data_IF_399958786968
#
_entry.id   IF_399958786968
#
_cell.length_a   1.000
_cell.length_b   1.000
_cell.length_c   1.000
_cell.angle_alpha   90.00
_cell.angle_beta   90.00
_cell.angle_gamma   90.00
#
_symmetry.space_group_name_H-M   'P 1'
#
loop_
_entity.id
_entity.type
_entity.pdbx_description
1 polymer ?
#
# COMPACT_ATOMS: atom_id res chain seq x y z
N UNK A 1 -2.34 25.46 17.00
CA UNK A 1 -3.75 25.22 17.83
C UNK A 1 -4.51 24.41 16.76
N UNK A 2 -5.34 25.23 16.42
CA UNK A 2 -6.60 24.06 15.02
C UNK A 2 -5.74 22.82 14.69
N UNK A 3 -4.48 22.61 14.23
CA UNK A 3 -3.87 21.12 13.54
C UNK A 3 -3.90 20.81 14.86
N UNK A 4 -3.13 20.59 16.00
CA UNK A 4 -3.09 19.40 17.07
C UNK A 4 -4.61 19.41 17.06
N UNK A 5 -5.83 20.20 17.57
CA UNK A 5 -7.28 19.86 18.27
C UNK A 5 -7.68 18.58 16.71
N UNK A 6 -7.20 19.19 15.23
CA UNK A 6 -7.73 18.16 14.27
C UNK A 6 -6.81 16.62 13.91
N UNK A 7 -5.78 16.52 14.53
CA UNK A 7 -5.23 15.53 14.96
C UNK A 7 -5.40 14.77 15.42
N UNK A 8 -5.69 15.03 17.05
CA UNK A 8 -6.32 14.67 18.09
C UNK A 8 -7.71 13.84 17.81
N UNK A 9 -8.56 14.51 17.10
CA UNK A 9 -9.97 14.37 16.64
C UNK A 9 -9.98 13.18 15.60
N UNK A 10 -9.37 12.92 14.64
CA UNK A 10 -8.72 12.49 13.59
C UNK A 10 -8.29 10.54 14.59
N UNK A 11 -7.24 10.88 15.45
CA UNK A 11 -6.69 9.91 16.41
C UNK A 11 -7.68 8.93 16.91
N UNK A 12 -8.60 10.00 17.57
CA UNK A 12 -9.54 9.40 19.06
C UNK A 12 -10.72 8.58 18.05
N UNK A 13 -10.94 8.80 16.82
CA UNK A 13 -11.86 8.23 16.04
C UNK A 13 -11.76 7.49 14.80
N UNK A 14 -11.20 6.14 14.94
CA UNK A 14 -10.71 4.94 13.93
C UNK A 14 -11.39 4.72 12.90
N UNK A 15 -12.96 5.23 13.20
CA UNK A 15 -13.94 5.17 11.84
C UNK A 15 -13.60 6.64 11.05
N UNK A 16 -13.46 7.41 11.57
CA UNK A 16 -13.23 8.98 11.11
C UNK A 16 -12.02 9.03 10.04
N UNK A 17 -10.80 8.18 10.23
CA UNK A 17 -9.35 7.77 9.48
C UNK A 17 -9.44 6.97 8.52
N UNK A 18 -10.77 5.33 8.66
CA UNK A 18 -10.97 5.05 8.08
C UNK A 18 -11.86 5.56 7.19
N UNK A 19 -12.77 6.44 7.32
CA UNK A 19 -13.36 7.47 6.08
C UNK A 19 -12.70 8.07 5.86
N UNK A 20 -11.54 9.23 6.51
CA UNK A 20 -11.08 10.16 5.67
C UNK A 20 -9.93 9.79 4.61
N UNK A 21 -8.49 8.70 5.21
CA UNK A 21 -7.37 8.22 5.18
C UNK A 21 -7.49 6.90 4.26
N UNK A 22 -8.73 6.25 5.11
CA UNK A 22 -9.71 4.78 4.67
C UNK A 22 -8.77 3.81 4.21
N UNK A 23 -9.40 2.79 4.11
CA UNK A 23 -8.44 1.43 4.04
C UNK A 23 -7.96 1.14 3.03
N UNK A 24 -6.71 1.08 3.56
CA UNK A 24 -5.14 0.59 2.73
C UNK A 24 -5.62 -0.74 1.86
N UNK A 25 -5.85 -1.03 0.69
CA UNK A 25 -6.14 -2.33 0.20
C UNK A 25 -4.60 -3.46 -0.29
N UNK A 26 -4.58 -4.53 0.60
CA UNK A 26 -4.03 -5.41 0.12
C UNK A 26 -3.54 -5.88 -1.70
N UNK A 27 -2.45 -5.82 -1.66
CA UNK A 27 -2.52 -5.61 -3.43
C UNK A 27 -1.53 -6.81 -3.80
N UNK A 28 -0.59 -7.14 -2.98
CA UNK A 28 0.43 -8.52 -2.43
C UNK A 28 0.48 -8.65 -1.44
N UNK A 29 -0.17 -10.42 -1.47
CA UNK A 29 -0.12 -10.95 -0.29
C UNK A 29 1.15 -12.28 -0.31
N UNK A 30 1.24 -12.42 0.61
CA UNK A 30 3.12 -13.28 0.33
C UNK A 30 3.45 -14.18 -1.34
N UNK A 31 3.63 -12.79 -1.92
CA UNK A 31 3.85 -12.68 -2.60
C UNK A 31 2.64 -13.02 -4.04
N UNK A 32 1.66 -13.15 -4.24
CA UNK A 32 0.57 -12.99 -5.18
C UNK A 32 -0.02 -12.21 -4.87
N UNK A 33 -0.15 -11.92 -6.37
CA UNK A 33 -0.58 -10.42 -6.36
C UNK A 33 -2.50 -10.69 -6.66
N UNK A 34 -3.28 -9.97 -5.85
CA UNK A 34 -4.32 -9.85 -5.67
C UNK A 34 -5.28 -9.11 -7.30
N UNK A 35 -5.46 -9.52 -7.55
CA UNK A 35 -5.50 -9.26 -9.44
C UNK A 35 -7.16 -8.40 -9.41
N UNK A 36 -8.45 -8.90 -7.96
CA UNK A 36 -9.55 -8.15 -8.29
C UNK A 36 -9.25 -6.85 -7.72
N UNK A 37 -8.65 -7.05 -6.63
CA UNK A 37 -7.81 -5.64 -6.29
C UNK A 37 -7.57 -4.88 -7.83
N UNK A 38 -6.48 -5.06 -8.12
CA UNK A 38 -5.89 -3.90 -9.35
C UNK A 38 -7.22 -3.55 -10.26
N UNK A 39 -7.71 -4.78 -10.68
CA UNK A 39 -9.17 -4.23 -11.24
C UNK A 39 -9.80 -3.46 -11.13
N UNK A 40 -10.30 -3.27 -9.82
CA UNK A 40 -11.33 -2.79 -9.04
C UNK A 40 -10.41 -1.32 -8.87
N UNK A 41 -9.59 -1.20 -8.79
CA UNK A 41 -8.81 0.19 -9.12
C UNK A 41 -7.78 0.73 -10.14
N UNK A 42 -8.44 -0.15 -11.63
CA UNK A 42 -7.88 0.11 -12.33
C UNK A 42 -6.18 -0.03 -12.60
N UNK A 43 -5.43 -0.59 -12.26
CA UNK A 43 -4.28 -0.82 -12.14
C UNK A 43 -3.98 -1.99 -12.93
N UNK A 44 -3.02 -1.74 -13.58
CA UNK A 44 -2.75 -3.44 -14.58
C UNK A 44 -1.40 -3.38 -13.82
N UNK A 45 -1.04 -4.22 -14.78
CA UNK A 45 0.57 -4.89 -14.66
C UNK A 45 2.01 -3.81 -14.48
N UNK A 46 1.65 -3.53 -15.53
CA UNK A 46 2.61 -1.88 -16.25
C UNK A 46 2.33 -1.07 -14.88
N UNK A 47 1.43 -0.33 -14.74
CA UNK A 47 1.13 0.19 -13.22
C UNK A 47 1.90 -0.02 -12.41
N UNK A 48 1.29 -1.34 -11.94
CA UNK A 48 1.55 -1.64 -10.64
C UNK A 48 3.39 -2.47 -10.93
N UNK A 49 4.07 -2.58 -11.68
CA UNK A 49 5.31 -2.18 -11.81
C UNK A 49 5.90 -1.02 -11.68
N UNK A 50 5.50 -0.21 -12.61
CA UNK A 50 6.22 1.29 -12.34
C UNK A 50 5.77 1.58 -10.58
N UNK A 51 4.82 1.56 -9.79
CA UNK A 51 4.39 2.03 -8.56
C UNK A 51 5.99 0.81 -7.62
N UNK A 52 5.64 -0.03 -8.09
CA UNK A 52 7.11 -1.02 -7.11
C UNK A 52 8.31 -0.60 -7.65
N UNK A 53 8.83 -0.04 -8.58
CA UNK A 53 10.05 0.27 -8.80
C UNK A 53 10.22 1.64 -8.08
N UNK A 54 9.05 2.93 -7.97
CA UNK A 54 8.93 3.76 -7.14
C UNK A 54 9.42 3.73 -5.84
N UNK A 55 8.98 2.60 -5.30
CA UNK A 55 9.34 2.04 -4.16
C UNK A 55 10.72 1.64 -3.99
N UNK A 56 11.36 1.46 -5.00
CA UNK A 56 12.92 0.84 -5.04
C UNK A 56 12.66 -0.70 -5.44
N UNK A 57 11.65 -1.32 -5.43
CA UNK A 57 11.34 -2.89 -5.69
C UNK A 57 11.38 -3.61 -6.91
N UNK A 58 12.36 -4.25 -7.66
CA UNK A 58 12.47 -4.36 -8.90
C UNK A 58 11.98 -6.02 -9.43
N UNK A 59 11.59 -6.66 -8.10
CA UNK A 59 11.61 -8.45 -8.32
C UNK A 59 10.20 -8.48 -7.70
N UNK A 60 9.11 -9.33 -7.58
CA UNK A 60 8.10 -9.27 -7.19
C UNK A 60 8.48 -10.74 -6.26
N UNK A 61 9.25 -11.32 -5.94
CA UNK A 61 9.92 -12.16 -5.22
C UNK A 61 10.57 -11.57 -4.07
N UNK A 62 10.63 -10.07 -3.99
CA UNK A 62 11.42 -9.46 -2.67
C UNK A 62 10.16 -8.97 -2.05
N UNK A 63 8.92 -8.92 -2.82
CA UNK A 63 7.86 -8.30 -1.98
C UNK A 63 7.17 -9.77 -0.60
N UNK A 64 7.04 -9.13 0.63
CA UNK A 64 6.19 -10.02 1.30
C UNK A 64 4.99 -9.31 1.32
N UNK A 65 4.17 -8.30 1.16
CA UNK A 65 3.40 -7.64 1.38
C UNK A 65 3.11 -6.66 0.56
N UNK A 66 2.36 -6.09 0.08
CA UNK A 66 2.06 -4.75 -0.57
C UNK A 66 0.73 -4.36 -0.54
N UNK A 67 1.04 -2.62 0.03
CA UNK A 67 -0.21 -2.17 -0.08
C UNK A 67 -0.94 -1.09 -0.95
N UNK A 68 -1.90 -0.89 -1.89
CA UNK A 68 -2.53 0.41 -1.91
C UNK A 68 -3.04 1.39 -1.67
N UNK A 69 -2.11 2.33 -0.94
CA UNK A 69 -2.90 3.66 -0.06
C UNK A 69 -3.94 4.50 -0.94
N UNK A 70 -4.59 5.27 -0.55
CA UNK A 70 -5.57 6.58 -0.79
C UNK A 70 -5.52 6.79 -2.06
N UNK A 71 -4.24 7.26 -2.06
CA UNK A 71 -3.70 8.62 -2.68
C UNK A 71 -2.98 8.04 -4.24
N UNK A 72 -3.35 6.49 -4.28
CA UNK A 72 -2.63 5.69 -5.41
C UNK A 72 -1.43 5.66 -4.93
N UNK A 73 -0.88 5.73 -4.47
CA UNK A 73 0.70 5.53 -4.17
C UNK A 73 0.03 3.73 -3.58
N UNK A 74 1.75 3.44 -3.20
CA UNK A 74 2.04 1.86 -2.54
C UNK A 74 2.80 1.88 -1.34
N UNK A 75 2.92 1.23 -0.17
CA UNK A 75 3.60 0.68 0.35
C UNK A 75 4.15 -1.02 0.57
N UNK A 76 5.32 -1.08 0.60
CA UNK A 76 5.91 -2.45 0.57
C UNK A 76 6.81 -2.67 1.49
N UNK A 77 5.96 -3.97 2.26
CA UNK A 77 7.06 -4.88 2.96
C UNK A 77 7.64 -5.63 2.53
N UNK A 78 9.14 -5.38 2.27
CA UNK A 78 9.89 -6.98 1.82
C UNK A 78 10.29 -7.83 2.41
N UNK A 79 10.38 -8.87 2.30
CA UNK A 79 10.80 -10.62 2.74
C UNK A 79 11.88 -9.94 3.99
N UNK A 80 11.97 -10.58 4.79
CA UNK A 80 13.49 -10.55 5.72
C UNK A 80 14.18 -11.90 5.28
N UNK A 81 15.33 -11.66 4.96
CA UNK A 81 16.04 -12.60 3.95
C UNK A 81 16.12 -12.90 2.88
N UNK A 82 17.09 -12.69 1.82
CA UNK A 82 18.35 -12.59 1.81
C UNK A 82 18.90 -11.76 0.42
N UNK A 83 20.05 -10.98 0.49
CA UNK A 83 20.15 -10.19 -1.23
C UNK A 83 20.55 -11.53 -1.79
N UNK A 84 19.72 -11.72 -3.02
CA UNK A 84 20.08 -12.59 -4.28
C UNK A 84 21.82 -12.09 -4.42
N UNK A 85 22.34 -13.08 -4.16
CA UNK A 85 23.65 -13.32 -5.32
C UNK A 85 23.95 -13.18 -6.25
#
# INVERSE_FOLDING_TARGET
MIKIIFDILIYRYDKLEKFLIGDKTVIIDKGKINKVVLKKNKIDMNQLSELLRKQGVFLLDEIDQAYLEKDGTITVKKRKNNPSK
#
